data_IF_242469596320
#
_entry.id   IF_242469596320
#
_cell.length_a   1.000
_cell.length_b   1.000
_cell.length_c   1.000
_cell.angle_alpha   90.00
_cell.angle_beta   90.00
_cell.angle_gamma   90.00
#
_symmetry.space_group_name_H-M   'P 1'
#
loop_
_entity.id
_entity.type
_entity.pdbx_description
1 polymer ?
#
# COMPACT_ATOMS: atom_id res chain seq x y z
N UNK A 1 -60.25 5.48 -28.77
CA UNK A 1 -58.73 4.51 -28.87
C UNK A 1 -60.05 3.67 -27.59
N UNK A 2 -59.71 2.07 -28.38
CA UNK A 2 -60.55 1.27 -27.23
C UNK A 2 -59.70 0.71 -25.47
N UNK A 3 -60.59 1.03 -24.93
CA UNK A 3 -60.36 1.03 -23.45
C UNK A 3 -58.67 -0.15 -22.79
N UNK A 4 -58.59 -1.19 -23.99
CA UNK A 4 -57.81 -1.86 -23.83
C UNK A 4 -56.14 -0.95 -24.82
N UNK A 5 -56.64 -0.55 -25.47
CA UNK A 5 -54.94 0.17 -25.47
C UNK A 5 -54.89 1.35 -25.02
N UNK A 6 -55.50 2.09 -24.49
CA UNK A 6 -54.92 2.97 -23.21
C UNK A 6 -54.66 2.41 -21.94
N UNK A 7 -55.01 1.38 -21.53
CA UNK A 7 -54.16 0.66 -20.53
C UNK A 7 -52.91 -0.11 -20.62
N UNK A 8 -52.63 -0.59 -21.96
CA UNK A 8 -51.77 -1.46 -22.67
C UNK A 8 -50.56 -0.28 -22.67
N UNK A 9 -50.74 1.20 -23.03
CA UNK A 9 -49.87 2.32 -23.21
C UNK A 9 -49.55 2.72 -21.93
N UNK A 10 -50.11 2.93 -20.66
CA UNK A 10 -50.06 3.45 -19.29
C UNK A 10 -49.25 2.35 -18.50
N UNK A 11 -49.04 0.87 -18.84
CA UNK A 11 -48.54 -0.25 -18.20
C UNK A 11 -47.24 0.14 -19.06
N UNK A 12 -47.10 0.22 -20.11
CA UNK A 12 -45.84 0.42 -21.30
C UNK A 12 -44.97 1.54 -20.42
N UNK A 13 -45.71 2.88 -20.85
CA UNK A 13 -44.79 3.92 -19.99
C UNK A 13 -44.32 4.05 -18.54
N UNK A 14 -45.10 3.14 -17.26
CA UNK A 14 -44.63 2.92 -15.94
C UNK A 14 -43.77 2.24 -16.23
N UNK A 15 -43.79 1.09 -17.02
CA UNK A 15 -42.69 -0.03 -16.94
C UNK A 15 -41.16 0.34 -17.47
N UNK A 16 -41.40 1.58 -18.39
CA UNK A 16 -40.33 2.11 -19.22
C UNK A 16 -39.63 3.29 -17.70
N UNK A 17 -40.50 3.96 -17.43
CA UNK A 17 -40.31 5.09 -16.05
C UNK A 17 -39.69 4.16 -15.27
N UNK A 18 -40.25 3.07 -14.72
CA UNK A 18 -39.37 2.24 -13.61
C UNK A 18 -37.81 1.94 -13.90
N UNK A 19 -37.81 1.65 -15.48
CA UNK A 19 -36.31 1.20 -16.43
C UNK A 19 -35.30 2.04 -16.25
N UNK A 20 -36.01 3.74 -16.49
CA UNK A 20 -34.89 4.55 -16.57
C UNK A 20 -34.94 4.98 -15.20
N UNK A 21 -35.51 5.46 -14.31
CA UNK A 21 -35.45 5.28 -12.96
C UNK A 21 -33.88 4.87 -12.04
N UNK A 22 -34.23 3.13 -12.32
CA UNK A 22 -33.34 1.95 -11.91
C UNK A 22 -31.83 2.47 -12.62
N UNK A 23 -31.94 2.78 -13.75
CA UNK A 23 -30.88 2.89 -14.73
C UNK A 23 -30.26 4.02 -14.52
N UNK A 24 -31.10 5.05 -13.63
CA UNK A 24 -30.50 6.08 -13.38
C UNK A 24 -29.76 6.04 -12.01
N UNK A 25 -29.96 5.41 -11.29
CA UNK A 25 -29.79 5.01 -9.86
C UNK A 25 -28.39 4.39 -9.84
N UNK A 26 -28.73 3.14 -10.83
CA UNK A 26 -27.06 1.82 -10.83
C UNK A 26 -26.18 3.35 -11.73
N UNK A 27 -26.36 4.10 -12.92
CA UNK A 27 -25.38 5.20 -13.06
C UNK A 27 -24.78 6.22 -11.82
N UNK A 28 -25.68 6.83 -11.64
CA UNK A 28 -24.81 7.68 -10.60
C UNK A 28 -24.61 7.31 -9.11
N UNK A 29 -25.15 6.06 -8.56
CA UNK A 29 -25.10 5.57 -7.40
C UNK A 29 -23.65 4.50 -7.21
N UNK A 30 -24.16 3.40 -7.68
CA UNK A 30 -23.29 2.25 -8.40
C UNK A 30 -21.89 2.53 -8.99
N UNK A 31 -22.31 3.12 -10.11
CA UNK A 31 -20.98 3.17 -11.18
C UNK A 31 -19.88 4.22 -9.93
N UNK A 32 -20.55 5.27 -9.68
CA UNK A 32 -19.01 6.48 -9.00
C UNK A 32 -18.75 6.03 -7.81
N UNK A 33 -19.72 5.10 -7.02
CA UNK A 33 -19.22 4.95 -5.62
C UNK A 33 -17.90 3.58 -5.79
N UNK A 34 -18.52 2.62 -6.72
CA UNK A 34 -17.46 2.38 -6.88
C UNK A 34 -16.06 2.15 -7.94
N UNK A 35 -16.21 3.17 -8.42
CA UNK A 35 -14.90 4.18 -8.52
C UNK A 35 -14.26 4.41 -7.06
N UNK A 36 -14.77 5.47 -7.03
CA UNK A 36 -14.33 5.96 -5.61
C UNK A 36 -13.51 4.83 -4.45
N UNK A 37 -14.83 4.00 -4.30
CA UNK A 37 -13.91 2.46 -3.49
C UNK A 37 -12.47 2.05 -4.27
N UNK A 38 -12.67 1.84 -5.23
CA UNK A 38 -11.22 1.22 -6.23
C UNK A 38 -9.94 2.07 -6.09
N UNK A 39 -10.48 3.56 -6.23
CA UNK A 39 -9.22 4.32 -6.11
C UNK A 39 -8.66 4.31 -4.60
N UNK A 40 -9.51 4.70 -3.89
CA UNK A 40 -9.27 4.10 -2.59
C UNK A 40 -8.58 2.85 -1.97
N UNK A 41 -8.86 1.54 -2.33
CA UNK A 41 -8.21 0.15 -2.12
C UNK A 41 -7.08 0.42 -3.06
N UNK A 42 -7.06 0.94 -4.33
CA UNK A 42 -5.83 0.69 -5.03
C UNK A 42 -4.53 1.54 -4.16
N UNK A 43 -4.37 2.88 -3.99
CA UNK A 43 -3.78 3.67 -2.93
C UNK A 43 -3.61 2.70 -1.92
N UNK A 44 -4.52 2.59 -1.22
CA UNK A 44 -4.14 1.62 0.41
C UNK A 44 -3.06 0.71 0.29
N UNK A 45 -3.52 0.04 -1.13
CA UNK A 45 -2.80 -1.44 -1.52
C UNK A 45 -1.44 -0.96 -1.60
N UNK A 46 -1.05 0.23 -2.56
CA UNK A 46 0.02 1.11 -3.06
C UNK A 46 0.82 1.10 -1.45
N UNK A 47 0.27 1.69 -0.58
CA UNK A 47 0.86 2.34 0.19
C UNK A 47 1.16 1.10 1.24
N UNK A 48 0.95 0.18 1.84
CA UNK A 48 1.15 -1.00 2.25
C UNK A 48 2.17 -1.77 1.53
N UNK A 49 2.44 -1.69 -0.04
CA UNK A 49 3.20 -2.62 -0.83
C UNK A 49 4.57 -1.75 -0.56
N UNK A 50 4.73 -0.46 -0.73
CA UNK A 50 5.49 0.63 -0.36
C UNK A 50 6.14 0.39 1.47
N UNK A 51 5.42 0.19 1.73
CA UNK A 51 5.71 0.32 3.50
C UNK A 51 6.34 -1.07 3.47
N UNK A 52 5.97 -2.19 3.14
CA UNK A 52 6.44 -3.67 3.15
C UNK A 52 7.82 -3.64 2.97
N UNK A 53 8.30 -3.03 1.50
CA UNK A 53 9.19 -2.67 1.12
C UNK A 53 10.37 -2.22 1.66
N UNK A 54 9.81 -0.74 2.02
CA UNK A 54 10.79 0.06 2.90
C UNK A 54 11.47 -0.80 4.59
N UNK A 55 10.63 -1.55 4.63
CA UNK A 55 10.64 -2.05 5.52
C UNK A 55 12.51 -3.40 5.47
N UNK A 56 12.05 -3.84 4.63
CA UNK A 56 12.55 -4.79 3.95
C UNK A 56 14.06 -4.59 3.29
N UNK A 57 14.23 -3.00 2.95
CA UNK A 57 15.37 -2.25 2.85
C UNK A 57 15.91 -2.00 3.80
N UNK A 58 15.10 -1.54 4.70
CA UNK A 58 15.57 -1.57 5.96
C UNK A 58 16.63 -2.41 6.73
N UNK A 59 15.74 -3.45 7.00
CA UNK A 59 16.21 -4.67 7.30
C UNK A 59 17.40 -5.55 6.50
N UNK A 60 17.85 -5.34 5.11
CA UNK A 60 18.59 -5.42 4.58
C UNK A 60 20.23 -4.86 4.73
N UNK A 61 20.01 -3.95 4.95
CA UNK A 61 20.82 -2.78 5.55
C UNK A 61 21.06 -2.89 6.61
N UNK A 62 20.78 -3.34 8.08
CA UNK A 62 21.00 -3.38 9.52
C UNK A 62 21.60 -4.64 9.05
N UNK A 63 21.36 -5.71 8.45
CA UNK A 63 22.12 -7.12 8.18
C UNK A 63 23.63 -6.95 7.86
N UNK A 64 23.89 -5.98 6.45
CA UNK A 64 24.71 -5.27 5.96
C UNK A 64 25.80 -4.75 6.33
N UNK A 65 25.11 -3.92 7.38
CA UNK A 65 26.22 -3.19 8.87
C UNK A 65 26.46 -4.14 9.37
N UNK A 66 25.70 -5.07 9.98
CA UNK A 66 26.34 -5.94 11.17
C UNK A 66 27.30 -6.99 10.15
N UNK A 67 27.47 -7.51 8.90
CA UNK A 67 28.29 -8.40 8.35
C UNK A 67 29.50 -7.21 7.83
N UNK A 68 29.16 -6.36 7.26
CA UNK A 68 30.61 -5.26 7.41
C UNK A 68 31.40 -5.82 8.29
N UNK A 69 30.55 -4.84 9.96
CA UNK A 69 31.48 -5.02 11.16
C UNK A 69 32.29 -6.61 11.41
N UNK A 70 31.55 -7.56 11.10
CA UNK A 70 32.30 -8.73 11.36
C UNK A 70 33.45 -9.00 10.38
N UNK A 71 33.10 -8.46 9.31
CA UNK A 71 34.46 -8.61 8.17
C UNK A 71 35.67 -8.32 8.81
N UNK A 72 35.12 -6.46 9.02
CA UNK A 72 36.49 -5.00 9.53
C UNK A 72 36.49 -5.79 11.16
N UNK A 73 36.35 -6.96 11.04
CA UNK A 73 36.92 -7.28 12.97
C UNK A 73 37.75 -8.47 12.75
N UNK A 74 37.34 -9.42 11.82
CA UNK A 74 38.02 -10.64 11.41
C UNK A 74 39.41 -9.89 10.97
N UNK A 75 39.37 -8.76 9.95
CA UNK A 75 40.70 -8.19 9.50
C UNK A 75 41.44 -7.70 10.33
N UNK A 76 40.80 -6.78 11.23
CA UNK A 76 41.56 -6.49 12.88
C UNK A 76 42.49 -7.60 13.86
N UNK A 77 41.82 -8.47 13.73
CA UNK A 77 42.44 -9.91 14.72
C UNK A 77 43.57 -10.45 13.97
N UNK A 78 43.61 -10.47 12.74
CA UNK A 78 45.15 -10.72 11.63
C UNK A 78 46.11 -9.56 12.04
N UNK A 79 45.80 -8.08 11.76
CA UNK A 79 46.65 -6.78 11.46
C UNK A 79 46.50 -5.84 12.34
N UNK A 80 45.32 -5.75 13.23
CA UNK A 80 45.61 -4.70 14.65
C UNK A 80 44.95 -3.52 13.51
N UNK A 81 44.28 -3.06 12.80
CA UNK A 81 44.54 -1.76 12.21
C UNK A 81 43.67 -0.87 13.00
N UNK A 82 44.10 0.58 13.04
CA UNK A 82 43.12 1.57 13.58
C UNK A 82 42.12 1.75 13.18
N UNK A 83 41.78 1.36 11.94
CA UNK A 83 40.62 1.98 11.19
C UNK A 83 39.54 1.27 11.52
N UNK A 84 39.91 -0.49 11.90
CA UNK A 84 38.37 -1.18 13.25
C UNK A 84 38.05 0.03 13.71
N UNK A 85 38.88 0.63 14.72
CA UNK A 85 38.53 1.29 16.56
C UNK A 85 38.02 2.58 15.53
N UNK A 86 38.06 3.10 14.74
CA UNK A 86 37.87 4.59 14.10
C UNK A 86 36.59 4.26 13.31
N UNK A 87 35.99 3.24 12.65
CA UNK A 87 34.70 2.58 12.08
C UNK A 87 33.49 1.78 12.89
N UNK A 88 34.18 0.94 13.57
CA UNK A 88 33.39 0.14 14.32
C UNK A 88 33.12 0.42 15.96
N UNK A 89 33.96 1.02 16.55
CA UNK A 89 33.99 1.88 17.80
C UNK A 89 33.36 3.14 18.04
N UNK A 90 32.59 3.55 17.31
CA UNK A 90 31.75 5.05 17.87
C UNK A 90 30.34 5.21 18.96
N UNK A 91 30.28 6.27 18.86
CA UNK A 91 29.20 6.22 19.89
C UNK A 91 27.88 5.96 19.26
N UNK A 92 27.96 6.05 17.89
CA UNK A 92 26.33 5.44 17.41
C UNK A 92 26.26 3.90 17.46
N UNK A 93 27.26 3.22 17.81
CA UNK A 93 27.34 1.80 17.82
C UNK A 93 26.85 1.02 19.18
N UNK A 94 27.49 1.78 20.25
CA UNK A 94 26.81 1.63 21.75
C UNK A 94 25.16 2.37 21.83
N UNK A 95 24.94 3.32 20.88
CA UNK A 95 23.15 3.65 21.25
C UNK A 95 22.53 2.51 20.50
N UNK A 96 23.29 1.80 19.21
CA UNK A 96 22.45 1.11 18.53
C UNK A 96 22.53 -0.85 19.18
N UNK A 97 23.46 -0.68 20.65
CA UNK A 97 23.68 -1.79 21.54
C UNK A 97 22.98 -1.50 22.88
N UNK A 98 22.23 -0.64 22.66
CA UNK A 98 21.01 -0.10 24.12
C UNK A 98 22.72 -0.04 25.06
N UNK A 99 23.73 0.17 25.06
CA UNK A 99 24.88 0.07 26.05
C UNK A 99 25.38 1.62 26.76
N UNK A 100 24.38 2.37 26.87
CA UNK A 100 24.46 3.83 26.77
C UNK A 100 24.07 3.88 28.47
#
# INVERSE_FOLDING_TARGET
MTLQKKVLITIGAAIVFMVVVLFAISQIFILSSFIELEEEHTRQNVEQVTNALAGEISHIDTITFDWAAWDDTYAFIEDRNEEYIASNLIDGTFADLELN
#
